data_IF_282202424523
#
_entry.id   IF_282202424523
#
_cell.length_a   1.000
_cell.length_b   1.000
_cell.length_c   1.000
_cell.angle_alpha   90.00
_cell.angle_beta   90.00
_cell.angle_gamma   90.00
#
_symmetry.space_group_name_H-M   'P 1'
#
loop_
_entity.id
_entity.type
_entity.pdbx_description
1 polymer ?
#
# COMPACT_ATOMS: atom_id res chain seq x y z
N UNK A 1 8.07 -27.83 19.64
CA UNK A 1 8.44 -26.73 20.67
C UNK A 1 7.10 -26.70 21.58
N UNK A 2 7.13 -27.91 22.45
CA UNK A 2 5.82 -27.71 23.43
C UNK A 2 5.60 -26.55 24.37
N UNK A 3 4.82 -25.66 24.27
CA UNK A 3 4.01 -24.51 24.92
C UNK A 3 3.47 -25.19 25.82
N UNK A 4 4.34 -25.30 27.30
CA UNK A 4 3.73 -25.54 28.87
C UNK A 4 2.44 -24.68 28.96
N UNK A 5 1.86 -24.83 29.06
CA UNK A 5 0.07 -24.24 29.47
C UNK A 5 0.43 -23.08 30.64
N UNK A 6 0.17 -21.75 30.73
CA UNK A 6 0.52 -20.75 30.98
C UNK A 6 -0.29 -20.73 32.14
N UNK A 7 -0.27 -20.66 33.49
CA UNK A 7 -1.00 -20.19 34.85
C UNK A 7 -1.16 -19.03 35.27
N UNK A 8 -0.61 -18.09 34.07
CA UNK A 8 -0.77 -16.38 34.72
C UNK A 8 0.00 -16.06 35.73
N UNK A 9 0.73 -16.48 36.48
CA UNK A 9 1.30 -16.59 37.60
C UNK A 9 3.05 -15.79 37.38
N UNK A 10 2.67 -14.38 38.43
CA UNK A 10 3.94 -13.19 37.78
C UNK A 10 5.15 -13.97 37.71
N UNK A 11 5.91 -14.99 38.41
CA UNK A 11 7.05 -15.99 37.95
C UNK A 11 6.99 -16.81 36.65
N UNK A 12 5.99 -16.78 36.11
CA UNK A 12 6.01 -17.89 34.95
C UNK A 12 5.57 -16.81 33.17
N UNK A 13 6.19 -15.59 32.84
CA UNK A 13 6.40 -15.21 32.07
C UNK A 13 7.67 -15.59 31.02
N UNK A 14 7.00 -15.94 29.98
CA UNK A 14 7.83 -16.29 28.63
C UNK A 14 8.49 -15.17 28.09
N UNK A 15 9.64 -15.74 28.09
CA UNK A 15 10.91 -14.46 27.74
C UNK A 15 11.38 -15.21 26.28
N UNK A 16 11.27 -14.83 25.35
CA UNK A 16 11.70 -14.50 23.69
C UNK A 16 12.93 -13.89 23.63
N UNK A 17 13.61 -13.95 23.00
CA UNK A 17 14.52 -13.19 22.09
C UNK A 17 14.07 -13.07 20.21
N UNK A 18 13.44 -11.70 20.10
CA UNK A 18 13.04 -11.55 18.97
C UNK A 18 13.89 -10.95 17.93
N UNK A 19 14.62 -10.91 16.66
CA UNK A 19 14.88 -10.12 15.45
C UNK A 19 13.55 -9.58 14.59
N UNK A 20 13.63 -8.31 14.61
CA UNK A 20 12.74 -7.57 13.91
C UNK A 20 13.34 -7.64 12.44
N UNK A 21 12.61 -7.72 11.62
CA UNK A 21 12.74 -7.82 10.03
C UNK A 21 11.69 -7.33 9.50
N UNK A 22 11.85 -6.48 8.24
CA UNK A 22 10.42 -6.08 7.15
C UNK A 22 10.26 -7.39 6.42
N UNK A 23 8.36 -8.20 6.77
CA UNK A 23 8.56 -8.52 5.83
C UNK A 23 8.02 -8.31 4.09
N UNK A 24 8.05 -8.87 3.15
CA UNK A 24 7.85 -8.66 2.34
C UNK A 24 6.11 -8.58 1.39
N UNK A 25 5.01 -7.66 1.79
CA UNK A 25 3.81 -7.72 1.96
C UNK A 25 3.16 -6.32 1.24
N UNK A 26 2.17 -6.25 0.49
CA UNK A 26 1.34 -5.50 -0.24
C UNK A 26 -0.53 -5.42 1.11
N UNK A 27 -0.26 -4.82 2.07
CA UNK A 27 -1.25 -4.87 2.96
C UNK A 27 -2.53 -4.01 2.71
N UNK A 28 -2.39 -3.38 2.10
CA UNK A 28 -3.54 -2.66 0.98
C UNK A 28 -3.25 -1.94 -0.35
N UNK A 29 -4.43 -2.11 -0.77
CA UNK A 29 -4.59 -1.74 -2.54
C UNK A 29 -6.19 -1.15 -2.41
N UNK A 30 -6.15 -0.04 -2.61
CA UNK A 30 -7.29 0.56 -2.51
C UNK A 30 -8.03 1.50 -3.12
N UNK A 31 -9.01 2.13 -3.98
CA UNK A 31 -8.90 2.46 -4.95
C UNK A 31 -9.99 3.55 -4.29
N UNK A 32 -10.07 4.87 -4.19
CA UNK A 32 -11.18 5.77 -4.20
C UNK A 32 -11.98 6.61 -5.43
N UNK A 33 -12.83 6.00 -5.74
CA UNK A 33 -13.81 6.29 -7.07
C UNK A 33 -13.86 7.87 -7.21
N UNK A 34 -14.48 8.06 -5.93
CA UNK A 34 -14.91 10.14 -6.19
C UNK A 34 -15.17 10.29 -5.05
N UNK A 35 -12.98 10.99 -4.46
CA UNK A 35 -12.91 11.07 -3.35
C UNK A 35 -13.61 12.70 -3.27
N UNK A 36 -13.89 12.91 -1.76
CA UNK A 36 -14.59 14.51 -1.84
C UNK A 36 -12.97 15.33 -1.54
N UNK A 37 -13.58 16.70 -2.07
CA UNK A 37 -12.34 17.75 -2.32
C UNK A 37 -11.80 17.87 -1.05
N UNK A 38 -12.23 17.75 0.11
CA UNK A 38 -11.69 17.47 1.36
C UNK A 38 -10.47 17.26 1.64
N UNK A 39 -10.92 15.63 1.28
CA UNK A 39 -9.34 14.57 0.78
C UNK A 39 -8.50 14.84 0.20
N UNK A 40 -8.60 15.38 -1.05
CA UNK A 40 -7.63 16.39 -2.14
C UNK A 40 -6.63 16.94 -1.23
N UNK A 41 -7.47 17.85 -0.67
CA UNK A 41 -6.77 19.09 0.16
C UNK A 41 -6.24 18.80 1.08
N UNK A 42 -6.04 17.75 1.78
CA UNK A 42 -5.47 17.29 3.03
C UNK A 42 -4.60 16.43 2.95
N UNK A 43 -4.45 15.69 1.75
CA UNK A 43 -3.46 14.89 0.81
C UNK A 43 -2.30 15.59 0.09
N UNK A 44 -2.57 16.83 0.48
CA UNK A 44 -1.89 18.16 -0.50
C UNK A 44 -1.71 17.45 -2.12
N UNK A 45 -2.51 17.13 -2.72
CA UNK A 45 -2.48 16.62 -3.93
C UNK A 45 -3.15 17.60 -4.77
N UNK A 46 -2.40 17.90 -6.26
CA UNK A 46 -2.51 19.25 -6.66
C UNK A 46 -3.44 19.82 -6.94
N UNK A 47 -4.39 21.02 -6.93
CA UNK A 47 -5.60 21.22 -7.63
C UNK A 47 -6.00 21.78 -8.47
N UNK A 48 -5.10 21.68 -9.38
CA UNK A 48 -5.29 21.70 -11.04
C UNK A 48 -5.35 20.21 -11.26
N UNK A 49 -5.46 19.62 -10.94
CA UNK A 49 -6.08 17.86 -11.80
C UNK A 49 -7.42 18.11 -11.42
N UNK A 50 -8.17 17.75 -12.44
CA UNK A 50 -9.83 17.63 -12.38
C UNK A 50 -10.28 16.85 -11.23
N UNK A 51 -10.69 17.45 -10.37
CA UNK A 51 -10.97 16.84 -8.93
C UNK A 51 -12.00 16.03 -8.96
N UNK A 52 -13.38 16.31 -10.10
CA UNK A 52 -14.03 15.92 -10.28
C UNK A 52 -14.59 15.11 -11.05
N UNK A 53 -13.52 13.94 -11.70
CA UNK A 53 -12.92 12.96 -12.44
C UNK A 53 -11.88 12.04 -11.82
N UNK A 54 -11.10 12.54 -11.04
CA UNK A 54 -10.14 11.74 -10.45
C UNK A 54 -10.38 10.41 -9.76
N UNK A 55 -9.91 9.50 -9.21
CA UNK A 55 -10.01 8.56 -8.48
C UNK A 55 -8.55 8.39 -7.96
N UNK A 56 -8.52 8.20 -6.30
CA UNK A 56 -7.19 8.03 -5.83
C UNK A 56 -6.95 6.36 -5.38
N UNK A 57 -6.05 6.09 -6.08
CA UNK A 57 -5.52 4.81 -5.71
C UNK A 57 -4.70 4.96 -4.07
N UNK A 58 -4.61 4.10 -3.06
CA UNK A 58 -3.51 3.94 -2.09
C UNK A 58 -3.08 3.12 -1.98
N UNK A 59 -2.02 2.94 -1.77
CA UNK A 59 -1.12 1.68 -1.45
C UNK A 59 -0.08 1.52 -0.39
N UNK A 60 -0.78 0.74 0.25
CA UNK A 60 0.54 0.05 1.40
C UNK A 60 0.77 -1.18 1.20
N UNK A 61 2.56 -1.03 1.71
CA UNK A 61 3.65 -2.41 1.49
C UNK A 61 4.74 -2.35 2.34
N UNK A 62 5.39 -3.42 2.65
CA UNK A 62 6.41 -3.41 3.39
C UNK A 62 7.44 -4.55 2.58
N UNK A 63 8.66 -4.10 2.73
CA UNK A 63 9.60 -3.18 3.36
C UNK A 63 8.81 -1.80 2.50
N UNK A 64 9.53 -0.89 3.25
CA UNK A 64 8.69 1.16 2.65
C UNK A 64 9.39 1.70 1.58
N UNK A 65 10.31 1.11 1.44
CA UNK A 65 11.70 1.16 0.02
C UNK A 65 10.84 1.16 -0.93
N UNK A 66 10.27 -0.28 -1.51
CA UNK A 66 9.56 -0.74 -2.56
C UNK A 66 8.39 0.40 -3.04
N UNK A 67 8.17 0.75 -2.13
CA UNK A 67 7.34 2.33 -2.72
C UNK A 67 8.10 2.92 -3.95
N UNK A 68 8.97 2.85 -4.34
CA UNK A 68 9.84 3.54 -5.18
C UNK A 68 9.82 2.69 -6.23
N UNK A 69 9.71 1.34 -6.42
CA UNK A 69 9.85 0.01 -7.12
C UNK A 69 7.88 0.75 -7.98
N UNK A 70 7.08 0.36 -6.66
CA UNK A 70 5.56 0.05 -7.53
C UNK A 70 5.25 1.61 -7.88
N UNK A 71 6.07 2.94 -7.56
CA UNK A 71 5.23 3.99 -7.90
C UNK A 71 6.29 4.17 -9.57
N UNK A 72 7.21 3.53 -9.76
CA UNK A 72 7.76 3.28 -11.29
C UNK A 72 6.78 2.47 -12.47
N UNK A 73 6.61 1.19 -11.60
CA UNK A 73 5.57 0.32 -11.77
C UNK A 73 4.30 1.30 -12.65
N UNK A 74 3.94 1.70 -11.48
CA UNK A 74 2.40 2.23 -11.56
C UNK A 74 2.26 3.46 -12.93
N UNK A 75 3.59 4.53 -12.90
CA UNK A 75 3.30 5.07 -14.35
C UNK A 75 3.66 4.37 -15.59
N UNK A 76 4.08 3.49 -15.29
CA UNK A 76 4.92 2.74 -16.96
C UNK A 76 2.92 1.58 -17.39
N UNK A 77 2.22 1.43 -16.15
CA UNK A 77 1.48 0.54 -16.49
C UNK A 77 -0.12 1.31 -16.98
N UNK A 78 -0.24 3.15 -16.86
CA UNK A 78 -1.70 3.42 -17.06
C UNK A 78 -1.03 5.11 -16.93
N UNK A 79 -2.62 5.76 -17.38
CA UNK A 79 -2.45 7.07 -17.54
C UNK A 79 -2.74 7.96 -16.10
N UNK A 80 -1.45 7.56 -15.01
CA UNK A 80 -2.00 8.16 -13.96
C UNK A 80 -0.77 9.12 -13.49
N UNK A 81 -1.11 10.10 -12.31
CA UNK A 81 -0.04 10.85 -12.17
C UNK A 81 0.38 10.45 -10.66
N UNK A 82 1.90 10.65 -10.31
CA UNK A 82 2.32 10.12 -8.55
C UNK A 82 1.39 11.56 -7.85
N UNK A 83 0.32 11.39 -6.72
CA UNK A 83 0.32 12.34 -5.63
C UNK A 83 1.41 12.22 -4.73
N UNK A 84 1.70 10.84 -3.89
CA UNK A 84 3.15 10.74 -3.09
C UNK A 84 3.66 9.73 -3.31
N UNK A 85 5.25 9.58 -2.97
CA UNK A 85 5.73 8.35 -2.78
C UNK A 85 6.25 8.59 -1.38
N UNK A 86 5.93 7.55 -0.38
CA UNK A 86 6.64 7.66 1.11
C UNK A 86 7.37 6.35 0.98
N UNK A 87 8.70 6.41 0.89
CA UNK A 87 9.70 5.07 1.31
C UNK A 87 9.74 5.19 2.63
N UNK A 88 9.26 5.91 3.73
CA UNK A 88 9.58 5.80 5.17
C UNK A 88 8.68 5.10 5.59
N UNK A 89 7.54 5.43 5.37
CA UNK A 89 5.69 4.74 5.98
C UNK A 89 5.72 3.68 5.09
N UNK A 90 6.20 3.34 3.62
CA UNK A 90 5.87 2.24 2.53
C UNK A 90 4.24 2.55 2.15
N UNK A 91 4.11 3.98 1.82
CA UNK A 91 2.79 4.53 1.36
C UNK A 91 2.86 4.95 -0.13
N UNK A 92 2.23 4.59 -1.04
CA UNK A 92 2.01 5.01 -2.53
C UNK A 92 0.76 5.90 -2.95
N UNK A 93 0.33 6.81 -3.11
CA UNK A 93 -0.72 7.55 -3.43
C UNK A 93 -0.62 7.99 -5.01
N UNK A 94 -1.73 7.72 -5.65
CA UNK A 94 -1.48 7.80 -7.35
C UNK A 94 -3.14 8.46 -7.89
N UNK A 95 -3.08 9.22 -8.83
CA UNK A 95 -4.26 9.61 -9.05
C UNK A 95 -4.54 9.48 -10.57
N UNK A 96 -5.23 8.96 -10.78
CA UNK A 96 -5.88 8.98 -12.71
C UNK A 96 -7.89 8.58 -12.94
N UNK A 97 -8.07 7.92 -13.60
CA UNK A 97 -9.10 7.43 -14.21
C UNK A 97 -9.19 5.88 -13.13
N UNK A 98 -10.62 5.96 -12.94
CA UNK A 98 -11.14 4.87 -11.80
C UNK A 98 -10.15 3.38 -12.50
N UNK A 99 -10.03 3.33 -13.86
CA UNK A 99 -9.60 2.60 -14.81
C UNK A 99 -8.28 2.70 -14.81
N UNK A 100 -7.47 3.82 -14.80
CA UNK A 100 -6.08 3.77 -14.86
C UNK A 100 -5.48 3.31 -13.71
N UNK A 101 -6.02 3.87 -12.74
CA UNK A 101 -5.43 3.21 -11.14
C UNK A 101 -5.74 1.66 -10.88
N UNK A 102 -6.62 1.16 -11.27
CA UNK A 102 -7.04 -0.40 -11.22
C UNK A 102 -5.56 -0.90 -12.03
N UNK A 103 -5.75 -0.53 -13.43
CA UNK A 103 -4.78 -1.08 -14.24
C UNK A 103 -3.62 -1.15 -13.72
N UNK A 104 -2.84 0.23 -13.25
CA UNK A 104 -1.80 0.09 -12.08
C UNK A 104 -1.30 -0.86 -10.57
N UNK A 105 -2.83 -1.03 -10.06
CA UNK A 105 -2.81 -1.71 -8.94
C UNK A 105 -2.56 -3.11 -9.76
N UNK A 106 -2.81 -3.48 -10.38
CA UNK A 106 -3.25 -5.27 -10.93
C UNK A 106 -1.51 -5.42 -11.16
N UNK A 107 -1.07 -4.10 -12.40
CA UNK A 107 0.50 -4.61 -12.47
C UNK A 107 1.16 -4.36 -11.45
N UNK A 108 0.69 -3.50 -10.77
CA UNK A 108 1.81 -3.71 -8.76
C UNK A 108 1.76 -5.14 -8.43
N UNK A 109 0.35 -5.49 -8.39
CA UNK A 109 0.18 -6.97 -7.77
C UNK A 109 1.05 -8.19 -8.27
N UNK A 110 0.00 -7.60 -9.50
CA UNK A 110 1.21 -9.16 -10.44
C UNK A 110 2.68 -9.40 -10.14
N UNK A 111 3.49 -7.81 -10.54
CA UNK A 111 4.81 -7.98 -10.76
C UNK A 111 5.24 -8.22 -9.18
N UNK A 112 4.83 -7.64 -7.93
CA UNK A 112 5.27 -7.95 -6.85
C UNK A 112 5.13 -9.52 -6.36
N UNK A 113 4.08 -9.97 -6.84
CA UNK A 113 3.56 -11.53 -6.29
C UNK A 113 4.51 -12.50 -7.27
N UNK A 114 4.79 -12.35 -8.58
CA UNK A 114 5.43 -13.48 -9.31
C UNK A 114 7.13 -13.60 -9.40
N UNK A 115 7.86 -11.59 -9.77
CA UNK A 115 8.73 -11.55 -9.02
C UNK A 115 9.59 -11.12 -7.97
N UNK A 116 9.06 -10.77 -7.19
CA UNK A 116 9.40 -10.54 -5.47
C UNK A 116 9.10 -11.31 -4.23
N UNK A 117 8.06 -12.13 -4.96
CA UNK A 117 7.66 -12.93 -4.06
C UNK A 117 7.26 -12.20 -2.66
N UNK A 118 5.89 -11.10 -2.62
CA UNK A 118 5.28 -10.70 -2.05
C UNK A 118 4.14 -11.34 -1.40
N UNK A 119 3.57 -11.39 -0.25
CA UNK A 119 2.21 -11.87 -0.29
C UNK A 119 1.22 -10.32 -0.67
N UNK A 120 0.29 -10.31 -1.15
CA UNK A 120 -0.73 -9.14 -1.61
C UNK A 120 -1.83 -9.25 -1.28
N UNK A 121 -2.34 -8.38 -0.91
CA UNK A 121 -4.14 -8.03 -0.94
C UNK A 121 -4.51 -8.11 -2.48
N UNK A 122 -6.50 -8.47 -2.33
CA UNK A 122 -7.43 -7.62 -3.51
C UNK A 122 -7.15 -6.74 -3.76
N UNK A 123 -7.47 -5.98 -4.38
CA UNK A 123 -7.70 -4.42 -5.18
C UNK A 123 -9.24 -4.46 -4.22
N UNK A 124 -9.81 -3.18 -3.60
CA UNK A 124 -10.67 -2.97 -3.16
C UNK A 124 -10.92 -1.67 -3.21
N UNK A 125 -12.51 -1.22 -3.28
CA UNK A 125 -13.06 -0.22 -4.15
C UNK A 125 -14.20 0.49 -3.19
N UNK A 126 -14.16 1.94 -3.12
CA UNK A 126 -15.12 2.85 -2.47
C UNK A 126 -15.26 3.69 -3.42
#
# INVERSE_FOLDING_TARGET
>A
MEIKNWNGSQGDLMRIIQESVPGKQITMAHIIASPDEVIYKKLGLDPKVDYHRSAIGVLTLTPSETAIITADLAIKASNIQIGFIDRFSGTLIITGTISDVNIAFERILEYTSSELDFTVCRITKA
#
